data_IF_222243309657
#
_entry.id   IF_222243309657
#
_cell.length_a   1.000
_cell.length_b   1.000
_cell.length_c   1.000
_cell.angle_alpha   90.00
_cell.angle_beta   90.00
_cell.angle_gamma   90.00
#
_symmetry.space_group_name_H-M   'P 1'
#
loop_
_entity.id
_entity.type
_entity.pdbx_description
1 polymer ?
#
# COMPACT_ATOMS: atom_id res chain seq x y z
N UNK A 1 -60.71 36.36 -14.66
CA UNK A 1 -59.34 35.73 -14.09
C UNK A 1 -60.01 35.02 -13.22
N UNK A 2 -60.39 33.54 -13.63
CA UNK A 2 -61.02 32.57 -12.61
C UNK A 2 -59.72 32.57 -11.29
N UNK A 3 -60.58 32.85 -9.79
CA UNK A 3 -59.91 32.39 -9.22
C UNK A 3 -59.39 30.87 -8.53
N UNK A 4 -59.87 30.06 -9.16
CA UNK A 4 -59.77 28.83 -9.40
C UNK A 4 -57.75 28.53 -9.81
N UNK A 5 -57.29 29.46 -11.18
CA UNK A 5 -55.80 29.59 -11.46
C UNK A 5 -55.18 29.83 -10.58
N UNK A 6 -55.51 30.69 -9.40
CA UNK A 6 -54.50 31.50 -8.39
C UNK A 6 -54.62 30.58 -7.43
N UNK A 7 -55.51 29.42 -6.94
CA UNK A 7 -55.54 28.25 -5.98
C UNK A 7 -54.88 27.62 -6.45
N UNK A 8 -54.86 27.15 -7.59
CA UNK A 8 -53.93 25.80 -8.50
C UNK A 8 -52.39 26.46 -8.60
N UNK A 9 -51.73 27.72 -8.51
CA UNK A 9 -50.63 28.29 -8.86
C UNK A 9 -49.71 27.93 -7.03
N UNK A 10 -50.84 28.26 -6.22
CA UNK A 10 -50.32 28.87 -4.90
C UNK A 10 -50.16 27.12 -4.33
N UNK A 11 -51.05 26.15 -4.61
CA UNK A 11 -50.90 24.67 -4.14
C UNK A 11 -49.40 24.21 -5.25
N UNK A 12 -49.21 24.86 -6.55
CA UNK A 12 -47.84 24.17 -7.13
C UNK A 12 -46.48 24.89 -6.46
N UNK A 13 -46.76 25.65 -6.33
CA UNK A 13 -45.49 26.89 -5.46
C UNK A 13 -45.13 25.77 -4.17
N UNK A 14 -46.31 25.80 -3.43
CA UNK A 14 -46.12 25.30 -1.85
C UNK A 14 -45.50 23.92 -2.24
N UNK A 15 -45.37 22.82 -2.96
CA UNK A 15 -44.90 21.74 -3.87
C UNK A 15 -43.16 21.64 -3.76
N UNK A 16 -42.80 22.48 -4.40
CA UNK A 16 -41.34 22.69 -4.62
C UNK A 16 -41.01 23.44 -3.44
N UNK A 17 -41.42 23.67 -2.42
CA UNK A 17 -40.78 24.56 -1.03
C UNK A 17 -40.06 23.48 0.21
N UNK A 18 -40.01 22.17 0.26
CA UNK A 18 -39.84 20.82 0.62
C UNK A 18 -38.83 19.97 0.20
N UNK A 19 -37.63 20.57 -0.53
CA UNK A 19 -36.67 19.71 -0.45
C UNK A 19 -36.04 19.38 0.93
N UNK A 20 -36.64 18.97 2.12
CA UNK A 20 -35.74 19.15 3.22
C UNK A 20 -34.34 18.59 2.94
N UNK A 21 -33.00 18.98 3.44
CA UNK A 21 -32.14 18.44 2.85
C UNK A 21 -31.81 17.37 3.39
N UNK A 22 -31.32 16.37 2.84
CA UNK A 22 -31.62 14.80 3.30
C UNK A 22 -30.48 14.34 4.60
N UNK A 23 -31.13 14.48 5.71
CA UNK A 23 -30.53 14.84 7.04
C UNK A 23 -29.91 13.27 6.38
N UNK A 24 -28.56 13.69 6.64
CA UNK A 24 -27.13 12.84 6.59
C UNK A 24 -27.41 11.81 7.50
N UNK A 25 -28.10 10.28 7.50
CA UNK A 25 -28.73 9.72 8.13
C UNK A 25 -26.83 9.41 8.71
N UNK A 26 -27.10 8.87 10.23
CA UNK A 26 -26.68 8.67 11.21
C UNK A 26 -25.38 7.56 10.02
N UNK A 27 -24.11 8.32 9.78
CA UNK A 27 -23.70 6.88 9.39
C UNK A 27 -22.36 6.42 10.49
N UNK A 28 -22.32 5.43 10.51
CA UNK A 28 -22.53 3.76 9.59
C UNK A 28 -23.82 3.63 10.42
N UNK A 29 -24.85 3.21 10.12
CA UNK A 29 -26.38 2.52 10.82
C UNK A 29 -26.10 0.83 10.42
N UNK A 30 -25.51 0.27 9.87
CA UNK A 30 -24.95 -0.94 9.26
C UNK A 30 -23.92 -1.11 8.92
N UNK A 31 -23.49 -2.72 9.05
CA UNK A 31 -22.05 -3.26 8.68
C UNK A 31 -21.10 -2.76 7.59
N UNK A 32 -19.70 -2.17 7.79
CA UNK A 32 -19.24 -1.79 6.37
C UNK A 32 -18.41 -3.36 6.03
N UNK A 33 -18.07 -3.01 5.34
CA UNK A 33 -17.10 -4.60 4.49
C UNK A 33 -15.92 -3.82 4.06
N UNK A 34 -15.03 -3.96 4.41
CA UNK A 34 -13.50 -3.79 4.17
C UNK A 34 -12.62 -5.39 3.35
N UNK A 35 -12.90 -4.40 1.83
CA UNK A 35 -12.32 -5.57 0.99
C UNK A 35 -10.88 -5.59 1.44
N UNK A 36 -9.95 -6.60 1.11
CA UNK A 36 -8.99 -7.26 1.52
C UNK A 36 -8.62 -7.96 0.05
N UNK A 37 -7.70 -7.05 -1.12
CA UNK A 37 -7.66 -7.51 -2.19
C UNK A 37 -6.25 -9.13 -2.50
N UNK A 38 -6.41 -9.28 -1.24
CA UNK A 38 -5.00 -10.69 -0.93
C UNK A 38 -5.86 -11.68 -0.46
N UNK A 39 -5.54 -12.67 -0.49
CA UNK A 39 -5.40 -14.18 0.70
C UNK A 39 -5.56 -13.72 2.08
N UNK A 40 -5.95 -14.24 3.17
CA UNK A 40 -6.02 -13.84 4.01
C UNK A 40 -4.47 -14.41 5.16
N UNK A 41 -3.64 -13.99 5.60
CA UNK A 41 -2.45 -14.45 6.29
C UNK A 41 -1.38 -13.93 6.18
N UNK A 42 -1.83 -12.78 5.14
CA UNK A 42 -0.40 -12.06 4.84
C UNK A 42 -0.45 -10.35 5.07
N UNK A 43 0.33 -9.81 5.18
CA UNK A 43 0.70 -8.00 5.06
C UNK A 43 -0.28 -7.54 5.65
N UNK A 44 -0.92 -7.41 4.23
CA UNK A 44 -2.39 -6.66 3.74
C UNK A 44 -3.30 -7.27 4.90
N UNK A 45 -4.03 -8.67 5.11
CA UNK A 45 -4.71 -9.06 5.93
C UNK A 45 -4.57 -8.27 7.72
N UNK A 46 -3.18 -8.62 8.03
CA UNK A 46 -2.82 -8.36 9.50
C UNK A 46 -3.38 -6.71 9.03
N UNK A 47 -3.10 -6.06 8.25
CA UNK A 47 -2.95 -4.22 8.47
C UNK A 47 -4.94 -4.00 8.65
N UNK A 48 -5.26 -4.89 7.57
CA UNK A 48 -6.84 -4.94 7.54
C UNK A 48 -7.86 -5.56 8.62
N UNK A 49 -7.07 -6.36 9.72
CA UNK A 49 -7.51 -6.75 10.90
C UNK A 49 -7.33 -5.57 12.27
N UNK A 50 -6.16 -5.49 12.12
CA UNK A 50 -5.86 -4.31 12.93
C UNK A 50 -6.66 -3.26 13.01
N UNK A 51 -6.91 -2.36 11.78
CA UNK A 51 -8.06 -1.58 11.17
C UNK A 51 -9.13 -1.44 11.28
N UNK A 52 -9.90 -2.99 10.89
CA UNK A 52 -10.96 -3.48 11.09
C UNK A 52 -11.58 -3.38 12.49
N UNK A 53 -10.97 -3.80 13.41
CA UNK A 53 -11.06 -3.96 14.87
C UNK A 53 -11.64 -2.37 15.57
N UNK A 54 -10.44 -1.77 15.33
CA UNK A 54 -10.52 -0.70 15.93
C UNK A 54 -11.18 0.50 15.28
N UNK A 55 -11.78 0.47 14.05
CA UNK A 55 -12.62 0.88 13.09
C UNK A 55 -14.05 0.52 13.62
N UNK A 56 -14.59 -0.56 14.08
CA UNK A 56 -15.84 -1.31 14.49
C UNK A 56 -16.32 -0.71 15.75
N UNK A 57 -15.27 -0.42 16.49
CA UNK A 57 -15.34 0.17 18.01
C UNK A 57 -15.52 1.63 17.48
N UNK A 58 -14.75 2.64 16.84
CA UNK A 58 -15.02 4.01 17.29
C UNK A 58 -16.06 4.04 16.22
N UNK A 59 -16.59 3.76 15.31
CA UNK A 59 -17.63 3.77 14.40
C UNK A 59 -19.03 3.36 15.61
N UNK A 60 -19.44 2.43 15.94
CA UNK A 60 -20.15 1.81 16.80
C UNK A 60 -21.45 0.69 15.99
N UNK A 61 -20.30 0.15 15.12
CA UNK A 61 -20.54 -0.25 13.60
C UNK A 61 -19.62 -1.85 13.09
N UNK A 62 -19.71 -2.66 13.12
CA UNK A 62 -18.80 -3.97 12.55
C UNK A 62 -18.62 -3.91 11.23
N UNK A 63 -16.89 -3.41 11.42
CA UNK A 63 -15.90 -3.31 9.99
C UNK A 63 -16.13 -5.08 9.30
N UNK A 64 -16.29 -5.75 8.86
CA UNK A 64 -16.09 -7.10 8.21
C UNK A 64 -15.06 -7.53 7.23
N UNK A 65 -14.23 -8.00 7.56
CA UNK A 65 -12.65 -8.38 6.71
C UNK A 65 -13.32 -9.04 5.72
N UNK A 66 -13.22 -8.48 4.39
CA UNK A 66 -13.31 -9.82 3.40
C UNK A 66 -12.28 -9.64 2.54
N UNK A 67 -11.82 -11.15 2.26
CA UNK A 67 -10.63 -11.62 1.54
C UNK A 67 -10.57 -11.93 -0.04
N UNK A 68 -10.61 -11.02 -0.79
CA UNK A 68 -11.10 -10.98 -2.36
C UNK A 68 -9.62 -10.98 -3.21
N UNK A 69 -8.26 -12.33 -2.83
CA UNK A 69 -7.15 -12.42 -3.98
C UNK A 69 -7.49 -12.39 -5.47
N UNK A 70 -6.56 -12.42 -6.36
CA UNK A 70 -6.59 -12.39 -7.33
C UNK A 70 -5.90 -11.40 -8.44
N UNK A 71 -5.29 -12.11 -9.33
CA UNK A 71 -4.67 -11.45 -10.38
C UNK A 71 -4.31 -10.17 -10.20
N UNK A 72 -3.36 -10.57 -8.89
CA UNK A 72 -2.39 -9.30 -8.07
C UNK A 72 -3.32 -8.82 -7.27
N UNK A 73 -4.87 -9.04 -6.80
CA UNK A 73 -5.05 -8.33 -5.97
C UNK A 73 -6.03 -7.07 -6.88
N UNK A 74 -6.12 -7.47 -8.12
CA UNK A 74 -7.27 -6.88 -9.32
C UNK A 74 -8.67 -6.84 -9.23
N UNK A 75 -8.63 -8.20 -8.44
CA UNK A 75 -9.81 -9.03 -7.91
C UNK A 75 -11.13 -8.35 -7.56
N UNK A 76 -10.33 -8.28 -6.22
CA UNK A 76 -10.77 -7.29 -5.16
C UNK A 76 -11.17 -5.91 -5.76
N UNK A 77 -9.85 -4.96 -5.75
CA UNK A 77 -9.55 -3.81 -6.24
C UNK A 77 -10.66 -3.42 -7.12
N UNK A 78 -11.27 -4.39 -8.14
CA UNK A 78 -12.12 -3.71 -8.93
C UNK A 78 -13.26 -4.08 -8.26
N UNK A 79 -13.49 -5.18 -6.89
CA UNK A 79 -14.99 -5.50 -6.96
C UNK A 79 -15.12 -3.86 -6.05
N UNK A 80 -14.73 -3.07 -5.41
CA UNK A 80 -14.84 -1.80 -5.00
C UNK A 80 -14.84 -1.36 -5.84
N UNK A 81 -13.95 -0.83 -6.90
CA UNK A 81 -14.39 0.07 -7.81
C UNK A 81 -15.90 -0.04 -8.35
N UNK A 82 -16.20 -1.07 -8.46
CA UNK A 82 -17.72 -0.88 -8.87
C UNK A 82 -19.14 -1.16 -7.65
N UNK A 83 -18.98 -0.41 -6.57
CA UNK A 83 -19.39 -0.54 -5.29
C UNK A 83 -20.43 0.31 -5.42
N UNK A 84 -21.39 -0.01 -4.25
CA UNK A 84 -21.94 1.80 -4.04
C UNK A 84 -21.70 2.80 -3.78
N UNK A 85 -21.13 3.94 -3.81
CA UNK A 85 -20.58 4.97 -3.16
C UNK A 85 -21.04 5.57 -2.10
N UNK A 86 -21.82 4.91 -1.11
CA UNK A 86 -22.24 5.17 0.16
C UNK A 86 -21.53 4.79 1.16
N UNK A 87 -20.62 4.33 1.30
CA UNK A 87 -19.18 4.52 2.61
C UNK A 87 -19.44 2.78 3.06
N UNK A 88 -20.15 1.92 2.66
CA UNK A 88 -20.33 0.46 3.20
C UNK A 88 -19.19 -0.56 2.81
N UNK A 89 -19.04 0.00 1.19
CA UNK A 89 -17.88 -1.00 1.23
C UNK A 89 -16.41 -0.21 0.91
N UNK A 90 -15.90 -0.66 1.64
CA UNK A 90 -14.42 -0.03 1.52
C UNK A 90 -12.66 -1.22 0.99
N UNK A 91 -11.87 -0.19 0.41
CA UNK A 91 -10.49 -1.17 0.11
C UNK A 91 -9.73 -1.10 1.00
N UNK A 92 -8.84 -1.73 1.64
CA UNK A 92 -7.46 -1.82 1.98
C UNK A 92 -6.52 -1.60 0.40
N UNK A 93 -6.27 -0.45 0.55
CA UNK A 93 -5.37 -0.36 -0.58
C UNK A 93 -4.11 -0.46 -0.63
N UNK A 94 -3.34 -0.88 -1.51
CA UNK A 94 -1.85 -0.68 -0.93
C UNK A 94 -1.32 -0.53 -2.17
N UNK A 95 0.22 0.07 -2.45
CA UNK A 95 1.31 0.43 -3.51
C UNK A 95 1.02 -0.50 -4.65
N UNK A 96 0.99 -1.77 -4.50
CA UNK A 96 1.22 -2.70 -5.41
C UNK A 96 -0.78 -2.37 -6.25
N UNK A 97 -1.11 -2.73 -5.81
CA UNK A 97 -2.65 -2.26 -6.29
C UNK A 97 -3.04 -1.00 -6.98
N UNK A 98 -2.76 -0.04 -6.28
CA UNK A 98 -3.22 1.08 -6.56
C UNK A 98 -2.48 2.20 -7.31
N UNK A 99 -0.86 1.97 -7.33
CA UNK A 99 0.20 2.08 -7.85
C UNK A 99 1.24 1.81 -9.12
N UNK A 100 1.10 0.49 -8.81
CA UNK A 100 2.02 -0.10 -9.73
C UNK A 100 1.13 -1.15 -10.93
N UNK A 101 -0.15 -1.61 -9.94
CA UNK A 101 -1.01 -2.82 -11.42
C UNK A 101 -1.57 -2.11 -12.15
N UNK A 102 -1.86 -0.57 -12.33
CA UNK A 102 -2.35 0.24 -13.49
C UNK A 102 -1.33 0.33 -14.64
N UNK A 103 -0.41 -0.01 -14.52
CA UNK A 103 0.92 0.00 -15.36
C UNK A 103 1.55 -1.07 -15.70
N UNK A 104 1.22 -2.00 -14.80
CA UNK A 104 2.19 -3.43 -15.10
C UNK A 104 1.13 -3.94 -15.49
N UNK A 105 0.15 -4.65 -15.57
CA UNK A 105 -1.05 -5.27 -15.76
C UNK A 105 -2.05 -4.57 -17.39
N UNK A 106 -1.80 -5.65 -18.50
CA UNK A 106 -2.67 -5.01 -19.78
C UNK A 106 -4.21 -4.44 -18.97
N UNK A 107 -4.92 -4.98 -18.64
CA UNK A 107 -5.78 -4.76 -17.92
C UNK A 107 -6.10 -4.96 -16.56
N UNK A 108 -5.76 -3.88 -15.58
CA UNK A 108 -6.46 -3.60 -14.17
C UNK A 108 -8.11 -3.74 -13.87
N UNK A 109 -8.32 -2.92 -14.47
CA UNK A 109 -9.66 -3.17 -15.01
C UNK A 109 -10.34 -1.98 -14.16
N UNK A 110 -9.86 -1.07 -13.14
CA UNK A 110 -10.16 -0.13 -12.73
C UNK A 110 -9.16 1.31 -12.85
N UNK A 111 -9.42 2.82 -12.83
CA UNK A 111 -8.66 3.91 -12.48
C UNK A 111 -8.25 3.86 -11.20
N UNK A 112 -7.35 3.84 -10.32
CA UNK A 112 -7.02 4.79 -9.20
C UNK A 112 -7.48 5.86 -8.68
N UNK A 113 -7.53 7.08 -9.93
CA UNK A 113 -8.05 8.12 -9.69
C UNK A 113 -9.82 8.24 -10.20
N UNK A 114 -10.00 7.60 -11.27
CA UNK A 114 -11.66 8.18 -11.69
C UNK A 114 -12.28 7.08 -10.90
N UNK A 115 -11.87 6.26 -10.06
CA UNK A 115 -12.98 4.50 -9.84
C UNK A 115 -12.92 4.71 -7.85
N UNK A 116 -12.00 5.52 -7.33
CA UNK A 116 -12.03 5.72 -6.40
C UNK A 116 -11.65 7.11 -5.16
N UNK A 117 -12.25 7.14 -3.78
CA UNK A 117 -12.02 8.47 -3.20
C UNK A 117 -11.00 7.96 -2.09
N UNK A 118 -9.98 8.26 -1.80
CA UNK A 118 -8.47 8.11 -0.85
C UNK A 118 -9.67 8.70 0.63
N UNK A 119 -9.50 7.89 1.26
CA UNK A 119 -9.81 8.01 3.08
C UNK A 119 -8.41 8.69 3.80
N UNK A 120 -7.37 7.77 3.42
CA UNK A 120 -6.21 7.81 4.05
C UNK A 120 -5.94 7.14 4.34
N UNK A 121 -4.18 7.40 4.22
CA UNK A 121 -3.31 6.46 4.55
C UNK A 121 -2.94 6.24 5.73
N UNK A 122 -2.17 4.56 6.53
CA UNK A 122 -2.58 3.90 7.70
C UNK A 122 -0.98 3.62 8.37
N UNK A 123 -0.59 2.91 7.13
CA UNK A 123 1.18 2.39 7.56
C UNK A 123 1.75 2.42 6.13
N UNK A 124 2.53 2.60 6.50
CA UNK A 124 4.26 2.31 5.18
C UNK A 124 5.10 1.41 5.61
N UNK A 125 5.37 0.42 4.76
CA UNK A 125 6.22 -1.07 5.04
C UNK A 125 7.56 -0.82 4.25
N UNK A 126 8.59 -0.45 4.71
CA UNK A 126 9.97 0.24 4.07
C UNK A 126 10.21 -1.26 3.49
N UNK A 127 10.71 -1.44 1.53
CA UNK A 127 11.85 -2.39 1.54
C UNK A 127 13.03 -2.20 2.14
N UNK A 128 13.60 -3.57 2.32
CA UNK A 128 15.27 -3.57 2.85
C UNK A 128 15.72 -4.23 1.33
N UNK A 129 17.51 -4.06 1.77
CA UNK A 129 18.16 -4.91 1.07
C UNK A 129 18.99 -5.44 2.28
N UNK A 130 18.58 -6.77 2.03
CA UNK A 130 18.94 -7.85 3.01
C UNK A 130 19.76 -8.73 2.43
N UNK A 131 21.00 -9.29 3.43
CA UNK A 131 22.01 -10.33 2.93
C UNK A 131 22.47 -11.09 3.85
N UNK A 132 23.17 -12.52 3.14
CA UNK A 132 23.22 -13.45 4.00
C UNK A 132 24.75 -13.18 4.93
N UNK A 133 25.07 -13.40 5.75
CA UNK A 133 26.39 -13.23 6.60
C UNK A 133 27.69 -12.99 6.20
N UNK A 134 27.68 -14.38 5.37
CA UNK A 134 29.09 -14.47 4.28
C UNK A 134 28.97 -13.19 2.82
N UNK A 135 27.88 -12.55 2.94
CA UNK A 135 28.02 -11.30 2.05
C UNK A 135 28.97 -10.55 2.42
N UNK A 136 30.05 -10.21 1.29
CA UNK A 136 31.47 -9.49 2.11
C UNK A 136 30.89 -7.77 2.36
N UNK A 137 30.42 -7.09 1.34
CA UNK A 137 29.63 -5.98 1.18
C UNK A 137 28.73 -5.36 2.38
N UNK A 138 29.14 -4.65 3.15
CA UNK A 138 28.09 -4.10 4.52
C UNK A 138 27.51 -2.70 4.35
N UNK A 139 27.31 -2.50 3.33
CA UNK A 139 26.73 -0.71 3.19
C UNK A 139 26.40 -1.13 1.16
N UNK A 140 25.50 -0.15 1.23
CA UNK A 140 24.77 0.12 -0.08
C UNK A 140 25.85 0.43 -1.05
N UNK A 141 26.85 1.38 -0.56
CA UNK A 141 27.64 1.99 -1.86
C UNK A 141 29.28 0.63 -1.78
N UNK A 142 29.14 -0.68 -0.93
CA UNK A 142 29.61 -1.44 -1.15
C UNK A 142 29.37 -2.40 -2.22
N UNK A 143 28.18 -2.77 -1.47
CA UNK A 143 27.08 -3.59 -2.52
C UNK A 143 27.16 -2.96 -4.32
N UNK A 144 27.63 -1.60 -4.62
CA UNK A 144 27.52 -1.19 -5.85
C UNK A 144 28.92 -1.12 -6.52
N UNK A 145 30.13 -0.96 -5.60
CA UNK A 145 31.36 -1.52 -5.89
C UNK A 145 31.75 -2.34 -6.13
N UNK A 146 31.27 -3.62 -5.65
CA UNK A 146 31.16 -4.83 -5.93
C UNK A 146 30.16 -5.50 -7.20
N UNK A 147 29.41 -5.01 -7.17
CA UNK A 147 28.15 -5.18 -8.47
C UNK A 147 29.43 -4.38 -10.33
N UNK A 148 29.75 -3.68 -10.00
CA UNK A 148 30.98 -2.43 -10.78
C UNK A 148 31.82 -3.18 -11.10
N UNK A 149 32.66 -3.89 -10.71
CA UNK A 149 34.07 -4.86 -9.90
C UNK A 149 33.52 -5.47 -11.27
N UNK A 150 32.70 -6.89 -10.85
CA UNK A 150 32.07 -7.97 -11.31
C UNK A 150 30.72 -7.72 -11.94
N UNK A 151 30.83 -7.52 -13.30
CA UNK A 151 29.24 -7.33 -14.12
C UNK A 151 29.03 -8.49 -14.40
N UNK A 152 27.75 -9.05 -13.86
CA UNK A 152 27.28 -9.96 -14.20
C UNK A 152 26.87 -11.10 -12.97
N UNK A 153 27.76 -11.12 -12.35
CA UNK A 153 27.88 -11.64 -11.32
C UNK A 153 27.45 -11.70 -10.11
N UNK A 154 26.91 -10.72 -9.51
CA UNK A 154 25.54 -10.42 -8.38
C UNK A 154 24.48 -10.93 -8.61
N UNK A 155 23.77 -12.07 -8.29
CA UNK A 155 22.75 -12.16 -8.18
C UNK A 155 21.80 -11.46 -7.14
N UNK A 156 20.65 -10.95 -7.56
CA UNK A 156 19.71 -10.24 -6.64
C UNK A 156 18.32 -11.47 -6.35
N UNK A 157 18.14 -11.41 -5.34
CA UNK A 157 16.84 -12.67 -5.15
C UNK A 157 15.58 -11.70 -4.85
N UNK A 158 14.76 -11.56 -5.06
CA UNK A 158 13.30 -11.11 -5.36
C UNK A 158 11.95 -11.88 -4.62
N UNK A 159 10.87 -11.55 -4.08
CA UNK A 159 9.93 -12.53 -4.99
C UNK A 159 9.49 -11.83 -6.09
N UNK A 160 7.91 -12.25 -6.40
CA UNK A 160 7.43 -12.35 -7.74
C UNK A 160 7.55 -10.96 -8.30
N UNK A 161 7.61 -11.19 -9.76
CA UNK A 161 7.24 -9.99 -10.99
C UNK A 161 6.28 -9.05 -10.51
N UNK A 162 6.71 -7.76 -10.25
CA UNK A 162 6.29 -6.55 -10.30
C UNK A 162 5.38 -6.68 -8.14
N UNK A 163 6.18 -7.27 -7.76
CA UNK A 163 6.32 -6.99 -5.88
C UNK A 163 7.11 -5.66 -5.82
N UNK A 164 6.83 -5.21 -5.04
CA UNK A 164 8.07 -3.89 -4.32
C UNK A 164 9.39 -4.51 -4.15
N UNK A 165 9.53 -5.99 -3.76
CA UNK A 165 10.75 -6.41 -4.04
C UNK A 165 11.26 -6.36 -5.26
N UNK A 166 10.93 -7.03 -6.41
CA UNK A 166 11.43 -7.18 -7.33
C UNK A 166 11.56 -5.23 -8.10
N UNK A 167 10.49 -4.53 -7.91
CA UNK A 167 10.98 -3.41 -8.57
C UNK A 167 11.72 -2.33 -8.11
N UNK A 168 12.30 -2.55 -6.37
CA UNK A 168 13.18 -2.23 -5.94
C UNK A 168 14.45 -2.78 -6.32
N UNK A 169 15.04 -4.17 -6.79
CA UNK A 169 15.85 -4.41 -7.44
C UNK A 169 16.38 -3.79 -8.78
N UNK A 170 15.09 -3.91 -9.32
CA UNK A 170 14.76 -3.14 -11.06
C UNK A 170 15.50 -1.38 -10.67
N UNK A 171 14.68 -0.90 -9.22
CA UNK A 171 14.96 0.24 -9.60
C UNK A 171 16.70 0.72 -9.42
N UNK A 172 17.07 -0.25 -8.36
CA UNK A 172 18.51 -0.08 -7.85
C UNK A 172 19.44 -0.56 -9.09
N UNK A 173 19.14 -1.39 -9.61
CA UNK A 173 20.04 -1.57 -10.87
C UNK A 173 20.10 -0.29 -12.11
N UNK A 174 18.89 0.14 -12.16
CA UNK A 174 18.60 1.19 -13.21
C UNK A 174 18.96 2.60 -12.53
N UNK A 175 19.59 2.78 -11.14
CA UNK A 175 19.63 3.97 -10.75
C UNK A 175 21.18 3.97 -10.91
N UNK A 176 21.70 2.74 -10.19
CA UNK A 176 23.34 2.26 -9.87
C UNK A 176 24.00 1.84 -11.24
N UNK A 177 23.18 1.94 -12.62
CA UNK A 177 24.02 1.55 -13.85
C UNK A 177 24.64 0.32 -13.47
N UNK A 178 23.82 -0.91 -12.94
CA UNK A 178 24.77 -2.11 -12.26
C UNK A 178 23.85 -3.34 -13.64
N UNK A 179 25.56 -4.51 -14.15
CA UNK A 179 24.92 -5.10 -14.62
C UNK A 179 24.64 -6.49 -13.46
N UNK A 180 23.95 -6.81 -12.93
CA UNK A 180 23.01 -8.19 -12.57
C UNK A 180 21.42 -8.93 -12.53
N UNK A 181 21.93 -9.79 -12.33
CA UNK A 181 20.86 -10.82 -12.28
C UNK A 181 19.72 -10.66 -11.48
N UNK A 182 18.97 -10.70 -11.59
CA UNK A 182 17.72 -10.28 -10.79
C UNK A 182 16.77 -11.55 -10.95
N UNK A 183 16.86 -12.06 -9.80
CA UNK A 183 16.19 -13.95 -9.73
C UNK A 183 15.11 -13.57 -8.73
N UNK A 184 13.72 -13.90 -9.73
CA UNK A 184 12.59 -13.51 -8.72
C UNK A 184 11.73 -15.02 -8.60
N UNK A 185 11.14 -15.21 -7.26
CA UNK A 185 11.12 -16.61 -6.87
C UNK A 185 9.36 -16.53 -6.59
N UNK A 186 8.55 -17.29 -6.62
CA UNK A 186 7.25 -17.50 -6.72
C UNK A 186 6.76 -16.91 -6.03
N UNK A 187 7.35 -16.44 -4.34
CA UNK A 187 7.05 -15.88 -3.21
C UNK A 187 8.12 -15.48 -2.20
N UNK A 188 7.54 -15.10 -1.18
CA UNK A 188 8.92 -14.59 -0.11
C UNK A 188 9.65 -15.67 0.40
N UNK A 189 8.93 -16.64 0.74
CA UNK A 189 9.05 -17.72 1.75
C UNK A 189 10.66 -18.32 0.91
N UNK A 190 10.44 -18.69 -0.71
CA UNK A 190 11.33 -19.08 -1.25
C UNK A 190 12.84 -18.14 -1.38
N UNK A 191 12.43 -16.81 -1.44
CA UNK A 191 13.35 -16.18 -1.96
C UNK A 191 14.29 -16.32 -0.82
N UNK A 192 13.47 -16.58 0.83
CA UNK A 192 14.64 -16.30 1.84
C UNK A 192 14.88 -17.57 2.46
N UNK A 193 14.60 -18.54 2.06
CA UNK A 193 14.88 -20.04 2.02
C UNK A 193 16.51 -19.93 1.28
N UNK A 194 16.54 -19.30 0.32
CA UNK A 194 17.73 -19.35 -0.32
C UNK A 194 18.96 -18.43 -0.07
N UNK A 195 18.11 -17.38 0.32
CA UNK A 195 19.31 -16.08 0.90
C UNK A 195 19.38 -16.58 2.40
N UNK A 196 18.72 -17.32 3.19
CA UNK A 196 19.39 -18.18 4.50
C UNK A 196 20.32 -19.37 3.92
N UNK A 197 20.23 -20.00 2.73
CA UNK A 197 21.25 -20.91 2.24
C UNK A 197 22.21 -20.41 1.32
N UNK A 198 22.44 -19.25 1.31
CA UNK A 198 23.71 -18.31 0.29
C UNK A 198 23.44 -18.49 -0.90
N UNK A 199 22.08 -19.07 -1.00
CA UNK A 199 22.52 -19.50 -2.93
C UNK A 199 22.09 -17.84 -3.41
N UNK A 200 21.52 -17.37 -3.11
CA UNK A 200 21.54 -15.58 -3.22
C UNK A 200 21.90 -15.23 -2.20
N UNK A 201 22.86 -14.54 -2.67
CA UNK A 201 24.02 -13.65 -1.58
C UNK A 201 23.03 -12.31 -0.79
N UNK A 202 22.34 -11.95 -1.80
CA UNK A 202 21.18 -10.20 -1.12
C UNK A 202 19.98 -10.61 -2.04
N UNK A 203 19.03 -9.90 -1.36
CA UNK A 203 17.55 -10.05 -1.50
C UNK A 203 16.82 -8.88 -1.26
N UNK A 204 16.22 -7.81 -2.16
CA UNK A 204 15.04 -6.89 -1.84
C UNK A 204 13.96 -7.76 -1.07
N UNK A 205 13.44 -7.31 -0.09
CA UNK A 205 12.52 -7.73 0.73
C UNK A 205 11.39 -7.66 1.66
N UNK A 206 10.20 -7.08 2.16
CA UNK A 206 10.15 -6.50 2.94
C UNK A 206 10.17 -7.09 4.65
N UNK A 207 10.14 -6.22 5.70
CA UNK A 207 11.23 -6.47 7.21
C UNK A 207 10.29 -7.75 7.33
N UNK A 208 8.59 -7.93 7.52
CA UNK A 208 8.25 -8.89 8.52
C UNK A 208 9.20 -10.29 8.69
N UNK A 209 9.02 -10.98 7.25
CA UNK A 209 9.49 -12.53 7.31
C UNK A 209 11.30 -12.73 7.55
N UNK A 210 11.47 -11.61 7.26
CA UNK A 210 13.08 -11.10 7.61
C UNK A 210 13.33 -11.18 9.10
N UNK A 211 12.26 -10.59 9.93
CA UNK A 211 13.19 -10.11 11.11
C UNK A 211 13.18 -11.02 12.10
N UNK A 212 13.07 -12.26 12.48
CA UNK A 212 13.15 -13.42 13.15
C UNK A 212 14.76 -13.57 12.84
N UNK A 213 15.01 -13.82 11.52
CA UNK A 213 16.54 -13.81 11.23
C UNK A 213 17.57 -12.63 11.24
N UNK A 214 17.52 -12.01 11.07
CA UNK A 214 18.03 -10.46 11.52
C UNK A 214 18.49 -9.98 13.10
N UNK A 215 17.06 -11.00 13.65
CA UNK A 215 17.35 -10.33 15.40
C UNK A 215 18.59 -11.76 15.83
N UNK A 216 18.24 -12.85 14.92
CA UNK A 216 19.15 -14.60 15.53
C UNK A 216 20.74 -13.92 14.54
N UNK A 217 20.97 -13.00 13.72
CA UNK A 217 21.74 -13.13 13.34
C UNK A 217 22.19 -13.68 11.92
N UNK A 218 21.56 -14.58 11.41
CA UNK A 218 21.74 -15.39 10.44
C UNK A 218 20.96 -14.78 9.00
N UNK A 219 20.91 -13.61 9.31
CA UNK A 219 20.56 -12.70 8.11
C UNK A 219 21.21 -11.17 8.74
N UNK A 220 21.68 -10.35 7.81
CA UNK A 220 21.86 -9.09 7.59
C UNK A 220 20.98 -7.72 7.18
N UNK A 221 20.60 -7.20 7.43
CA UNK A 221 19.76 -5.81 6.60
C UNK A 221 21.44 -4.88 6.32
N UNK A 222 21.40 -4.34 5.26
CA UNK A 222 21.95 -3.44 4.80
C UNK A 222 21.44 -2.05 4.83
N UNK A 223 20.79 -2.07 4.02
CA UNK A 223 19.71 -0.89 4.55
C UNK A 223 18.22 -0.78 4.32
N UNK A 224 17.56 0.16 4.71
CA UNK A 224 15.99 0.57 4.66
C UNK A 224 15.40 1.34 3.42
N UNK A 225 14.64 0.88 2.83
CA UNK A 225 14.83 2.12 1.51
C UNK A 225 13.49 3.00 2.00
N UNK A 226 13.60 4.02 3.33
CA UNK A 226 12.64 4.44 3.38
C UNK A 226 13.48 5.91 3.77
N UNK A 227 12.51 7.30 3.71
CA UNK A 227 13.51 8.36 4.48
C UNK A 227 13.90 8.72 5.53
N UNK A 228 13.11 7.99 6.32
CA UNK A 228 13.68 7.56 7.75
C UNK A 228 14.00 6.06 8.58
N UNK A 229 14.93 5.50 9.02
CA UNK A 229 15.21 4.12 9.52
C UNK A 229 13.66 3.91 10.35
N UNK A 230 13.84 2.39 10.16
CA UNK A 230 12.80 1.77 10.74
C UNK A 230 12.63 1.74 12.12
N UNK A 231 12.19 1.96 12.61
CA UNK A 231 11.36 1.52 14.20
C UNK A 231 12.27 0.18 15.17
N UNK A 232 11.98 -0.72 14.20
CA UNK A 232 12.06 -2.63 14.14
C UNK A 232 13.68 -2.82 13.89
N UNK A 233 14.58 -1.65 13.11
CA UNK A 233 15.91 -2.09 12.96
C UNK A 233 16.71 -0.70 12.36
N UNK A 234 16.48 0.34 14.30
CA UNK A 234 17.35 1.74 14.35
C UNK A 234 18.37 1.72 13.95
N UNK A 235 19.43 0.77 14.12
CA UNK A 235 21.12 0.50 13.74
C UNK A 235 21.27 0.82 12.56
N UNK A 236 19.82 0.47 11.42
CA UNK A 236 20.12 -0.09 9.85
C UNK A 236 19.92 1.71 9.12
N UNK A 237 20.94 1.63 8.75
CA UNK A 237 20.65 3.00 8.10
C UNK A 237 19.64 2.83 6.49
N UNK A 238 19.50 3.68 5.93
CA UNK A 238 18.80 4.01 5.50
C UNK A 238 19.39 4.40 3.54
N UNK A 239 18.81 4.00 2.27
CA UNK A 239 20.17 4.17 1.23
C UNK A 239 20.41 5.68 1.05
N UNK A 240 19.70 6.69 1.89
CA UNK A 240 20.15 7.73 1.55
C UNK A 240 21.36 8.51 2.49
N UNK A 241 21.20 7.63 3.65
CA UNK A 241 22.33 8.09 4.69
C UNK A 241 23.46 6.93 4.10
N UNK A 242 23.30 6.08 3.48
CA UNK A 242 24.67 5.59 3.13
C UNK A 242 25.10 5.83 1.71
N UNK A 243 24.97 7.25 1.24
CA UNK A 243 25.13 7.69 0.06
C UNK A 243 24.89 7.35 -1.16
N UNK A 244 22.98 6.92 -1.04
CA UNK A 244 22.70 6.69 -2.40
C UNK A 244 21.37 7.11 -2.26
N UNK A 245 21.28 8.45 -2.00
CA UNK A 245 20.01 9.23 -2.38
C UNK A 245 19.15 9.43 -3.28
N UNK A 246 17.96 9.06 -2.88
CA UNK A 246 16.75 9.45 -3.84
C UNK A 246 16.12 7.85 -4.06
N UNK A 247 17.02 6.07 -3.79
CA UNK A 247 16.66 4.95 -3.83
C UNK A 247 15.46 5.15 -2.63
N UNK A 248 14.13 4.94 -2.33
CA UNK A 248 13.65 4.87 -1.80
C UNK A 248 12.32 3.66 -2.79
N UNK A 249 11.90 2.40 -1.87
CA UNK A 249 11.05 2.05 -2.08
C UNK A 249 10.00 1.68 -0.92
N UNK A 250 8.94 2.42 -0.69
CA UNK A 250 7.86 2.14 0.68
C UNK A 250 6.30 1.66 -0.20
N UNK A 251 6.03 0.44 0.86
CA UNK A 251 4.70 -0.29 0.28
C UNK A 251 3.87 0.96 1.48
N UNK A 252 2.98 1.59 0.81
CA UNK A 252 1.92 2.45 1.68
C UNK A 252 0.74 1.60 1.68
N UNK A 253 -0.10 1.75 3.08
CA UNK A 253 -1.35 1.46 3.25
C UNK A 253 -2.34 1.77 3.53
N UNK A 254 -3.50 2.33 3.33
CA UNK A 254 -4.37 3.67 3.00
C UNK A 254 -5.85 2.60 2.85
N UNK A 255 -6.46 3.15 3.37
CA UNK A 255 -7.98 3.01 3.06
C UNK A 255 -8.78 4.12 1.75
N UNK A 256 -9.51 3.06 0.69
CA UNK A 256 -10.33 3.81 0.31
C UNK A 256 -11.46 3.67 -0.39
N UNK A 257 -12.39 4.70 -0.75
CA UNK A 257 -14.06 4.11 -0.62
C UNK A 257 -14.22 4.32 -2.43
N UNK A 258 -15.31 3.52 -3.09
CA UNK A 258 -15.72 3.71 -4.46
C UNK A 258 -15.71 5.50 -4.61
N UNK A 259 -15.16 6.00 -5.88
CA UNK A 259 -15.25 7.25 -6.16
C UNK A 259 -16.89 7.90 -6.39
N UNK A 260 -17.66 8.76 -6.12
CA UNK A 260 -18.59 9.43 -5.71
C UNK A 260 -19.10 9.24 -4.27
N UNK A 261 -18.12 8.54 -3.45
CA UNK A 261 -18.88 8.74 -1.96
C UNK A 261 -19.22 9.84 -1.68
N UNK A 262 -19.47 9.83 -0.37
CA UNK A 262 -20.12 11.45 0.08
C UNK A 262 -18.99 11.49 0.85
N UNK A 263 -18.75 13.38 0.78
CA UNK A 263 -17.53 14.24 1.52
C UNK A 263 -17.54 13.56 3.10
N UNK A 264 -19.17 14.13 3.61
CA UNK A 264 -18.60 14.13 5.00
C UNK A 264 -18.66 12.36 5.56
N UNK A 265 -18.85 11.33 4.45
CA UNK A 265 -18.31 10.05 4.57
C UNK A 265 -17.09 9.91 4.94
N UNK A 266 -16.34 10.73 4.11
CA UNK A 266 -15.04 9.92 4.24
C UNK A 266 -13.99 10.86 4.91
N UNK A 267 -14.55 12.28 5.64
CA UNK A 267 -14.20 13.37 5.94
C UNK A 267 -14.31 12.62 7.89
N UNK A 268 -15.23 11.86 8.26
CA UNK A 268 -16.03 10.50 9.36
C UNK A 268 -14.67 9.72 9.28
N UNK A 269 -14.78 8.81 8.35
CA UNK A 269 -13.92 7.63 8.17
C UNK A 269 -12.43 7.71 8.33
N UNK A 270 -11.85 9.44 7.68
CA UNK A 270 -10.47 10.12 7.79
C UNK A 270 -10.33 10.38 9.62
N UNK A 271 -10.99 11.04 9.84
CA UNK A 271 -11.29 11.17 11.37
C UNK A 271 -10.59 9.75 11.91
N UNK A 272 -12.01 9.05 12.53
CA UNK A 272 -11.74 7.98 12.98
C UNK A 272 -10.03 7.46 12.69
N UNK A 273 -10.10 7.00 11.39
CA UNK A 273 -8.36 6.27 10.96
C UNK A 273 -7.69 7.59 11.28
N UNK A 274 -7.53 8.21 11.55
CA UNK A 274 -6.45 9.46 12.44
C UNK A 274 -6.10 8.95 13.62
N UNK A 275 -7.35 8.94 14.15
CA UNK A 275 -7.66 8.90 15.77
C UNK A 275 -6.92 7.59 15.91
N UNK A 276 -7.53 6.38 15.29
CA UNK A 276 -6.85 5.34 15.65
C UNK A 276 -5.68 4.61 15.53
N UNK A 277 -5.04 5.68 14.13
CA UNK A 277 -3.62 5.46 13.81
C UNK A 277 -2.74 6.16 15.07
N UNK A 278 -2.96 6.92 15.74
CA UNK A 278 -2.58 7.95 16.78
C UNK A 278 -2.33 7.03 18.19
N UNK A 279 -3.56 6.20 18.23
CA UNK A 279 -3.37 5.02 19.14
C UNK A 279 -2.13 3.82 19.52
N UNK A 280 -1.10 4.27 20.73
CA UNK A 280 -0.21 3.30 20.62
C UNK A 280 0.18 1.85 20.36
N UNK A 281 -1.47 1.18 21.42
CA UNK A 281 -1.52 0.08 20.90
C UNK A 281 -1.71 -0.28 19.51
N UNK A 282 -2.47 0.66 18.79
CA UNK A 282 -2.44 0.00 17.07
C UNK A 282 -0.80 0.70 16.27
N UNK A 283 -0.03 1.69 16.69
CA UNK A 283 1.14 1.44 16.59
C UNK A 283 1.87 0.28 16.28
N UNK A 284 2.50 0.02 17.92
CA UNK A 284 3.04 -1.25 18.22
C UNK A 284 2.02 -2.51 17.52
N UNK A 285 0.92 -2.77 17.25
CA UNK A 285 0.74 -3.65 16.50
C UNK A 285 0.88 -3.22 15.05
N UNK A 286 1.33 -1.69 14.48
CA UNK A 286 1.57 -2.09 13.23
C UNK A 286 3.08 -2.63 13.12
N UNK A 287 3.72 -1.85 13.76
CA UNK A 287 5.46 -1.84 13.99
C UNK A 287 6.03 -3.48 13.99
N UNK A 288 4.53 -4.60 15.29
CA UNK A 288 5.40 -5.62 15.13
C UNK A 288 4.91 -6.15 13.69
N UNK A 289 4.31 -6.05 12.83
CA UNK A 289 3.66 -6.16 11.07
C UNK A 289 4.87 -5.63 10.50
N UNK A 290 6.24 -5.23 11.11
CA UNK A 290 7.30 -4.31 9.99
C UNK A 290 6.85 -3.22 9.97
N UNK A 291 5.70 -2.79 9.95
CA UNK A 291 5.17 -1.08 9.50
C UNK A 291 5.78 -0.10 9.95
N UNK A 292 5.57 1.08 9.61
CA UNK A 292 5.95 2.39 10.68
C UNK A 292 4.43 3.23 10.33
N UNK A 293 3.46 3.34 11.51
CA UNK A 293 2.33 3.58 11.68
C UNK A 293 2.39 5.46 10.95
N UNK A 294 1.14 5.57 10.16
CA UNK A 294 1.60 6.81 9.32
C UNK A 294 0.07 7.37 9.09
N UNK A 295 -0.50 8.73 9.00
CA UNK A 295 -1.57 9.56 8.68
C UNK A 295 -1.61 10.25 7.62
N UNK A 296 -2.65 10.82 6.67
CA UNK A 296 -2.80 11.70 5.95
C UNK A 296 -4.06 12.24 5.61
N UNK A 297 -4.15 13.58 5.22
CA UNK A 297 -5.76 13.63 4.73
C UNK A 297 -6.46 12.70 3.72
N UNK A 298 -7.23 13.04 3.04
CA UNK A 298 -7.77 12.28 1.89
C UNK A 298 -6.72 13.26 0.85
N UNK A 299 -6.90 14.47 0.45
CA UNK A 299 -5.55 14.92 -0.26
C UNK A 299 -4.68 14.30 -0.82
N UNK A 300 -3.22 14.02 0.59
CA UNK A 300 -2.51 13.67 0.78
C UNK A 300 -2.15 12.14 0.19
N UNK A 301 -3.29 11.80 0.36
CA UNK A 301 -3.73 10.01 0.22
C UNK A 301 -3.42 10.11 -1.22
N UNK A 302 -4.19 11.10 -2.27
CA UNK A 302 -4.50 11.57 -3.22
C UNK A 302 -3.28 11.43 -3.80
N UNK A 303 -2.53 12.73 -2.95
CA UNK A 303 -1.06 12.82 -3.78
C UNK A 303 -0.19 12.06 -4.03
N UNK A 304 0.15 10.79 -2.97
CA UNK A 304 0.89 9.77 -2.60
C UNK A 304 0.27 8.68 -4.04
N UNK A 305 -0.67 8.65 -3.86
CA UNK A 305 -0.91 7.79 -5.22
C UNK A 305 -0.57 8.34 -6.29
N UNK A 306 -0.65 9.61 -6.99
CA UNK A 306 -0.20 10.13 -8.22
C UNK A 306 1.34 10.30 -8.12
N UNK A 307 2.47 10.09 -6.71
CA UNK A 307 3.38 10.41 -6.58
C UNK A 307 4.11 8.74 -7.07
N UNK A 308 3.85 7.42 -6.70
CA UNK A 308 4.03 6.32 -6.70
C UNK A 308 3.50 5.65 -8.18
N UNK A 309 2.45 6.20 -8.84
CA UNK A 309 2.23 5.86 -10.05
C UNK A 309 2.90 6.12 -10.92
N UNK A 310 3.36 8.24 -10.66
CA UNK A 310 4.13 8.34 -11.81
C UNK A 310 5.85 7.39 -11.56
N UNK A 311 6.38 7.44 -10.43
CA UNK A 311 7.24 6.79 -10.40
C UNK A 311 7.70 5.67 -10.81
N UNK A 312 6.77 4.49 -10.39
CA UNK A 312 6.52 3.02 -10.38
C UNK A 312 6.14 3.05 -12.01
N UNK A 313 5.35 3.49 -12.62
CA UNK A 313 4.90 3.85 -13.88
C UNK A 313 5.85 3.89 -15.03
N UNK A 314 6.55 4.89 -14.67
CA UNK A 314 8.02 5.26 -15.35
C UNK A 314 8.59 4.07 -15.34
N UNK A 315 9.10 3.49 -14.75
CA UNK A 315 9.84 2.02 -14.77
C UNK A 315 9.54 1.39 -15.08
N UNK A 316 8.32 0.64 -15.19
CA UNK A 316 7.68 -0.33 -15.71
C UNK A 316 7.61 0.01 -16.96
N UNK A 317 7.17 1.11 -17.17
CA UNK A 317 7.36 1.36 -18.80
C UNK A 317 8.68 1.46 -19.31
N UNK A 318 9.71 2.29 -18.63
CA UNK A 318 11.13 2.21 -19.20
C UNK A 318 11.97 0.44 -19.46
N UNK A 319 11.36 -0.54 -18.59
CA UNK A 319 11.88 -1.75 -18.70
C UNK A 319 11.06 -2.94 -19.55
N UNK A 320 10.02 -2.02 -20.08
CA UNK A 320 8.86 -2.73 -20.58
C UNK A 320 7.94 -4.16 -20.13
N UNK A 321 7.76 -4.00 -18.79
CA UNK A 321 7.04 -5.01 -17.80
C UNK A 321 5.79 -5.25 -18.16
N UNK A 322 5.31 -6.22 -18.80
CA UNK A 322 3.70 -6.28 -18.54
C UNK A 322 3.95 -7.79 -17.62
N UNK A 323 2.37 -7.91 -17.20
CA UNK A 323 2.17 -8.83 -16.93
C UNK A 323 0.26 -9.04 -17.37
N UNK A 324 0.32 -10.12 -18.03
CA UNK A 324 -1.04 -10.72 -18.66
C UNK A 324 -2.26 -11.10 -17.96
#
# INVERSE_FOLDING_TARGET
>A
MDRRVWLAAALMIAALGCAAPAAVQDYPNRSITLIVPYPPGGGVDAMARIVGEKLSASLGAQVVVDNRGGGGGNIGTRAVARAQPDGYTLLLGHTGTISINPSLYANAGYDPRADFAPIGLMASMPVALLAHPSFPAKTIGEVIALAKREPGKLSIGTSAIGTGGYLSAELFKSMADLDVTIVPYKGTGQVMNDLLGGHVPVAFGVLPPALGNLNAGTLRAIAVLSHTRSGLLPDVPTADESGFPGFESVLHYGLLAPAGTPKPVIERLNKELRALVANEDVRNRIRSEGGDAMTSTPQEYADDIDREEKKWGALIRKLNLKVE
#
